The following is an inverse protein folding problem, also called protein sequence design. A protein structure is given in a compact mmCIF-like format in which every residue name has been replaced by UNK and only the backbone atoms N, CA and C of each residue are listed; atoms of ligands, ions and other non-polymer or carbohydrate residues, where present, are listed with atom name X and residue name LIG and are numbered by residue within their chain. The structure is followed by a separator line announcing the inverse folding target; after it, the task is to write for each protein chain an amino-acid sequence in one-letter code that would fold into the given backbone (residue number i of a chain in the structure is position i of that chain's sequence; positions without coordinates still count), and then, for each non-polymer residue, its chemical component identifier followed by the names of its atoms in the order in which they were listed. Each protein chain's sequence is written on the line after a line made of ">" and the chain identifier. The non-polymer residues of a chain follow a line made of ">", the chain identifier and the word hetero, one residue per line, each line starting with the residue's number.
data_IF_649861685194
#
_entry.id   IF_649861685194
#
_cell.length_a   1.000
_cell.length_b   1.000
_cell.length_c   1.000
_cell.angle_alpha   90.00
_cell.angle_beta   90.00
_cell.angle_gamma   90.00
#
_symmetry.space_group_name_H-M   'P 1'
#
loop_
_entity.id
_entity.type
_entity.pdbx_description
1 polymer ?
#
# COMPACT_ATOMS: atom_id res chain seq x y z
N UNK A 1 -3.31 -11.48 3.40
CA UNK A 1 -4.85 -10.56 2.94
C UNK A 1 -4.97 -9.91 4.65
N UNK A 2 -5.37 -8.40 4.05
CA UNK A 2 -5.78 -8.09 5.41
C UNK A 2 -6.88 -8.49 5.94
N UNK A 3 -6.95 -8.21 7.32
CA UNK A 3 -8.57 -9.32 7.92
C UNK A 3 -9.45 -8.13 8.02
N UNK A 4 -9.47 -6.67 7.17
CA UNK A 4 -9.99 -5.58 6.70
C UNK A 4 -11.04 -6.15 5.58
N UNK A 5 -12.14 -5.20 6.05
CA UNK A 5 -13.19 -5.22 4.85
C UNK A 5 -12.16 -4.39 3.37
N UNK A 6 -12.46 -5.08 2.36
CA UNK A 6 -11.91 -3.92 0.94
C UNK A 6 -13.07 -2.96 1.05
N UNK A 7 -12.02 -1.63 0.44
CA UNK A 7 -12.70 -0.66 -0.41
C UNK A 7 -13.28 -0.78 -1.65
N UNK A 8 -14.16 0.08 -2.33
CA UNK A 8 -14.13 0.20 -3.80
C UNK A 8 -12.78 0.14 -4.52
N UNK A 9 -11.95 1.23 -3.81
CA UNK A 9 -10.78 1.87 -4.48
C UNK A 9 -9.48 0.46 -4.55
N UNK A 10 -9.79 -0.68 -4.33
CA UNK A 10 -8.87 -1.38 -3.72
C UNK A 10 -8.80 -1.93 -5.15
N UNK A 11 -7.33 -2.69 -5.34
CA UNK A 11 -6.75 -3.36 -6.20
C UNK A 11 -7.89 -5.14 -6.11
N UNK A 12 -8.22 -5.24 -7.51
CA UNK A 12 -8.92 -6.70 -7.08
C UNK A 12 -7.44 -7.89 -7.62
N UNK A 13 -7.53 -9.04 -7.29
CA UNK A 13 -6.56 -10.04 -7.64
C UNK A 13 -5.84 -10.18 -8.67
N UNK A 14 -6.51 -9.95 -9.48
CA UNK A 14 -5.87 -9.67 -10.93
C UNK A 14 -5.26 -8.66 -11.40
N UNK A 15 -5.95 -7.61 -10.97
CA UNK A 15 -5.24 -6.50 -11.27
C UNK A 15 -3.49 -6.16 -10.50
N UNK A 16 -3.66 -6.95 -9.03
CA UNK A 16 -3.02 -6.62 -8.16
C UNK A 16 -1.35 -7.73 -8.75
N UNK A 17 -1.99 -8.82 -9.72
CA UNK A 17 -0.98 -9.63 -10.25
C UNK A 17 -0.26 -9.57 -11.57
N UNK A 18 -0.77 -8.04 -11.99
CA UNK A 18 -0.60 -7.59 -13.47
C UNK A 18 0.85 -6.98 -12.83
N UNK A 19 0.78 -5.93 -11.48
CA UNK A 19 1.80 -4.81 -11.07
C UNK A 19 2.37 -5.60 -9.57
N UNK A 20 2.26 -6.86 -9.05
CA UNK A 20 2.87 -7.27 -7.82
C UNK A 20 4.59 -7.25 -8.31
N UNK A 21 4.77 -8.19 -9.08
CA UNK A 21 6.34 -8.43 -9.68
C UNK A 21 6.99 -7.51 -9.85
N UNK A 22 6.23 -6.35 -10.44
CA UNK A 22 7.25 -4.62 -10.49
C UNK A 22 7.17 -4.25 -9.28
N UNK A 23 6.39 -3.85 -7.99
CA UNK A 23 6.61 -3.47 -6.85
C UNK A 23 7.62 -4.76 -5.66
N UNK A 24 7.62 -5.75 -5.94
CA UNK A 24 8.24 -6.92 -5.54
C UNK A 24 9.60 -6.38 -5.93
N UNK A 25 9.87 -6.46 -7.14
CA UNK A 25 11.40 -6.50 -7.60
C UNK A 25 12.27 -5.06 -7.48
N UNK A 26 10.82 -4.01 -7.13
CA UNK A 26 11.60 -2.41 -6.92
C UNK A 26 11.90 -3.12 -5.29
N UNK A 27 11.06 -3.71 -4.41
CA UNK A 27 11.40 -3.89 -3.17
C UNK A 27 12.55 -4.32 -2.99
N UNK A 28 12.82 -5.55 -3.40
CA UNK A 28 14.32 -6.16 -3.22
C UNK A 28 15.21 -5.22 -4.07
N UNK A 29 15.18 -4.51 -4.42
CA UNK A 29 16.29 -3.12 -5.22
C UNK A 29 16.40 -2.38 -4.04
N UNK A 30 15.60 -2.10 -3.16
CA UNK A 30 15.57 -1.00 -2.53
C UNK A 30 15.38 -1.33 -0.94
N UNK A 31 15.88 -1.84 -0.27
CA UNK A 31 16.10 -2.58 0.86
C UNK A 31 16.63 -1.24 1.76
N UNK A 32 15.33 -1.66 3.19
CA UNK A 32 15.61 -0.60 4.20
C UNK A 32 16.69 -0.49 4.69
N UNK A 33 17.37 0.33 5.13
CA UNK A 33 18.63 1.00 5.62
C UNK A 33 18.43 0.59 6.84
N UNK A 34 17.61 0.18 7.78
CA UNK A 34 17.25 0.06 8.79
C UNK A 34 17.05 -1.77 8.65
N UNK A 35 16.87 -1.93 8.21
CA UNK A 35 16.88 -3.74 8.05
C UNK A 35 15.40 -3.85 7.90
N UNK A 36 14.41 -3.49 8.73
CA UNK A 36 13.16 -3.41 8.77
C UNK A 36 12.59 -3.49 7.56
N UNK A 37 11.17 -4.70 7.10
CA UNK A 37 10.96 -4.86 6.07
C UNK A 37 9.33 -4.16 6.05
N UNK A 38 9.12 -3.66 6.95
CA UNK A 38 7.60 -2.91 7.00
C UNK A 38 6.74 -4.22 7.05
N UNK A 39 5.74 -3.38 8.51
CA UNK A 39 4.81 -4.82 9.15
C UNK A 39 3.49 -4.84 7.85
N UNK A 40 3.48 -4.02 7.02
CA UNK A 40 2.34 -4.26 5.97
C UNK A 40 2.82 -4.71 4.79
N UNK A 41 1.53 -5.42 4.44
CA UNK A 41 1.65 -6.11 3.06
C UNK A 41 1.89 -4.87 1.89
N UNK A 42 2.47 -5.03 0.53
CA UNK A 42 2.51 -4.35 -0.11
C UNK A 42 1.34 -3.77 -0.91
N UNK A 43 0.79 -4.49 -1.17
CA UNK A 43 -0.94 -4.65 -1.69
C UNK A 43 -1.62 -3.59 -0.69
N UNK A 44 -1.43 -3.36 0.80
CA UNK A 44 -2.16 -2.35 1.37
C UNK A 44 -1.16 -0.83 1.31
N UNK A 45 -0.08 -1.21 1.31
CA UNK A 45 0.80 0.11 0.75
C UNK A 45 0.01 0.75 -0.70
N UNK A 46 0.02 0.16 -1.40
CA UNK A 46 -0.25 0.60 -3.06
C UNK A 46 -2.01 1.11 -3.02
N UNK A 47 -2.65 0.08 -1.96
CA UNK A 47 -4.37 0.29 -2.17
C UNK A 47 -4.35 1.82 -0.98
N UNK A 48 -3.54 2.40 -0.21
CA UNK A 48 -3.59 3.53 0.38
C UNK A 48 -3.93 4.76 -0.09
N UNK A 49 -2.86 5.17 -1.51
CA UNK A 49 -2.99 6.23 -2.69
C UNK A 49 -3.76 5.92 -3.07
N UNK A 50 -4.43 5.12 -3.64
CA UNK A 50 -5.61 4.41 -4.99
C UNK A 50 -7.02 5.14 -3.78
N UNK A 51 -6.75 4.48 -2.24
CA UNK A 51 -8.28 5.24 -1.59
C UNK A 51 -8.22 6.82 -1.56
N UNK A 52 -6.93 7.45 -1.66
CA UNK A 52 -6.70 8.55 -1.35
C UNK A 52 -6.75 9.42 -2.62
N UNK A 53 -6.43 8.88 -3.84
CA UNK A 53 -6.57 9.52 -5.29
C UNK A 53 -8.26 9.28 -5.47
N UNK A 54 -8.88 8.06 -5.37
CA UNK A 54 -10.00 8.26 -5.40
C UNK A 54 -11.29 9.14 -4.37
N UNK A 55 -11.08 9.16 -3.50
CA UNK A 55 -11.95 9.79 -2.66
C UNK A 55 -11.23 11.42 -2.46
N UNK A 56 -10.19 11.73 -2.83
CA UNK A 56 -9.66 13.27 -2.55
C UNK A 56 -9.33 13.39 -0.75
N UNK A 57 -9.32 12.16 0.11
CA UNK A 57 -9.07 12.96 0.84
C UNK A 57 -7.63 13.29 1.42
N UNK A 58 -7.59 14.50 2.41
CA UNK A 58 -6.46 14.51 3.04
C UNK A 58 -5.44 13.25 3.72
N UNK A 59 -4.29 13.27 3.45
CA UNK A 59 -3.62 11.94 3.87
C UNK A 59 -3.89 11.96 5.78
N UNK A 60 -4.45 12.92 5.99
CA UNK A 60 -4.65 12.98 7.91
C UNK A 60 -5.63 12.25 8.15
N UNK A 61 -6.93 12.28 7.18
CA UNK A 61 -7.74 11.04 7.30
C UNK A 61 -8.57 10.31 6.56
N UNK A 62 -6.68 9.71 6.45
CA UNK A 62 -6.97 8.21 5.76
C UNK A 62 -7.58 7.29 6.47
N UNK A 63 -8.45 6.06 6.18
CA UNK A 63 -8.98 5.02 7.47
C UNK A 63 -8.02 4.48 7.81
N UNK A 64 -7.96 4.01 9.32
CA UNK A 64 -6.97 3.53 9.91
C UNK A 64 -6.90 1.88 10.39
N UNK A 65 -7.81 1.80 8.78
CA UNK A 65 -7.77 -0.01 8.88
C UNK A 65 -6.67 -0.07 7.68
N UNK A 66 -6.08 1.03 6.76
CA UNK A 66 -5.24 1.11 6.00
C UNK A 66 -3.93 1.80 6.74
N UNK A 67 -2.43 1.19 6.11
CA UNK A 67 -1.14 1.53 6.29
C UNK A 67 -1.49 3.02 6.36
N UNK A 68 -0.63 3.66 7.83
CA UNK A 68 -0.65 4.35 8.25
C UNK A 68 0.37 5.10 6.89
N UNK A 69 -0.15 7.07 7.08
CA UNK A 69 0.49 8.15 5.72
C UNK A 69 2.47 7.58 6.10
N UNK A 70 2.71 7.30 7.08
CA UNK A 70 4.06 7.59 7.33
C UNK A 70 4.87 5.96 6.39
N UNK A 71 3.91 5.08 7.09
CA UNK A 71 4.49 3.99 5.77
C UNK A 71 4.14 3.86 4.52
N UNK A 72 3.38 4.66 4.21
CA UNK A 72 2.66 4.80 2.55
C UNK A 72 3.96 5.62 2.29
N UNK A 73 4.25 6.82 2.66
CA UNK A 73 5.26 7.55 2.07
C UNK A 73 6.87 7.28 2.36
N UNK A 74 7.01 6.05 2.74
CA UNK A 74 8.50 5.73 2.89
C UNK A 74 8.21 4.77 1.30
N UNK A 75 7.35 4.79 0.59
CA UNK A 75 7.20 4.03 -1.09
C UNK A 75 7.16 4.76 -1.87
N UNK A 76 6.55 6.17 -1.83
CA UNK A 76 5.86 7.31 -2.43
C UNK A 76 6.00 8.53 -1.73
#
# INVERSE_FOLDING_TARGET
>A
MSDRQPYKSDLSDERWGLIEPVIASWKAQHPSVSGHQGAYEMREIVNAPLYQSRTGCQWDFLPHDLPPVGAVKCYF
#
